data_IF_256585130744
#
_entry.id   IF_256585130744
#
_cell.length_a   1.000
_cell.length_b   1.000
_cell.length_c   1.000
_cell.angle_alpha   90.00
_cell.angle_beta   90.00
_cell.angle_gamma   90.00
#
_symmetry.space_group_name_H-M   'P 1'
#
loop_
_entity.id
_entity.type
_entity.pdbx_description
1 polymer ?
#
# COMPACT_ATOMS: atom_id res chain seq x y z
N UNK A 1 -35.85 -5.36 26.82
CA UNK A 1 -34.44 -5.07 28.02
C UNK A 1 -33.30 -5.52 26.73
N UNK A 2 -32.44 -4.53 26.58
CA UNK A 2 -31.28 -4.70 25.96
C UNK A 2 -30.06 -5.44 26.88
N UNK A 3 -29.58 -6.31 25.75
CA UNK A 3 -28.42 -7.55 26.02
C UNK A 3 -27.27 -6.24 26.30
N UNK A 4 -26.19 -6.48 27.68
CA UNK A 4 -25.33 -6.30 27.97
C UNK A 4 -23.94 -7.14 26.80
N UNK A 5 -22.95 -6.16 26.37
CA UNK A 5 -21.89 -6.37 26.16
C UNK A 5 -20.61 -7.25 26.89
N UNK A 6 -20.59 -8.72 26.63
CA UNK A 6 -19.50 -9.07 27.36
C UNK A 6 -18.12 -8.88 27.27
N UNK A 7 -17.28 -8.12 27.99
CA UNK A 7 -15.86 -7.54 27.15
C UNK A 7 -15.37 -8.66 28.76
N UNK A 8 -14.50 -9.74 27.50
CA UNK A 8 -13.43 -10.34 28.42
C UNK A 8 -12.19 -9.79 28.20
N UNK A 9 -11.01 -9.53 29.31
CA UNK A 9 -9.79 -9.13 29.26
C UNK A 9 -8.78 -9.55 28.14
N UNK A 10 -8.61 -8.28 27.63
CA UNK A 10 -6.65 -8.70 27.01
C UNK A 10 -6.04 -7.55 27.77
N UNK A 11 -5.68 -8.17 28.84
CA UNK A 11 -4.36 -7.04 29.50
C UNK A 11 -3.25 -6.46 28.33
N UNK A 12 -3.17 -5.28 28.27
CA UNK A 12 -2.16 -4.29 27.32
C UNK A 12 -2.16 -3.63 28.33
N UNK A 13 -0.99 -3.21 28.74
CA UNK A 13 -0.20 -2.32 29.76
C UNK A 13 -0.63 -0.74 29.24
N UNK A 14 -1.33 0.03 30.20
CA UNK A 14 -1.80 1.35 30.17
C UNK A 14 -1.00 2.37 30.91
N UNK A 15 0.15 2.20 30.18
CA UNK A 15 0.47 4.18 30.25
C UNK A 15 -0.21 5.07 29.90
N UNK A 16 -1.04 5.51 30.21
CA UNK A 16 -1.92 6.78 30.43
C UNK A 16 -1.67 8.21 29.33
N UNK A 17 -3.08 7.91 28.31
CA UNK A 17 -2.94 9.33 27.80
C UNK A 17 -4.69 9.01 27.47
N UNK A 18 -5.30 9.55 28.67
CA UNK A 18 -6.82 9.68 28.16
C UNK A 18 -7.14 10.36 27.21
N UNK A 19 -7.73 10.04 25.94
CA UNK A 19 -8.62 11.30 24.74
C UNK A 19 -9.87 10.29 24.81
N UNK A 20 -10.68 10.78 25.54
CA UNK A 20 -12.01 10.57 25.08
C UNK A 20 -12.41 11.48 23.83
N UNK A 21 -12.28 10.81 22.78
CA UNK A 21 -13.37 12.16 21.64
C UNK A 21 -14.83 11.64 21.38
N UNK A 22 -15.54 12.00 21.62
CA UNK A 22 -16.87 12.63 21.41
C UNK A 22 -17.44 12.58 19.54
N UNK A 23 -17.83 11.92 19.48
CA UNK A 23 -18.71 11.87 18.05
C UNK A 23 -19.34 13.04 17.82
N UNK A 24 -19.11 14.17 17.77
CA UNK A 24 -20.09 15.59 17.52
C UNK A 24 -19.08 16.23 15.83
N UNK A 25 -19.85 15.57 14.88
CA UNK A 25 -19.31 16.23 13.39
C UNK A 25 -21.11 17.32 12.64
N UNK A 26 -20.63 18.46 12.81
CA UNK A 26 -22.01 18.89 12.31
C UNK A 26 -22.48 18.38 10.91
N UNK A 27 -23.81 17.82 10.82
CA UNK A 27 -24.65 17.70 9.11
C UNK A 27 -24.34 19.22 8.77
N UNK A 28 -23.88 18.92 7.68
CA UNK A 28 -24.05 20.31 6.58
C UNK A 28 -24.78 19.75 5.47
N UNK A 29 -26.18 20.32 5.99
CA UNK A 29 -27.36 20.13 4.60
C UNK A 29 -27.38 21.32 3.96
N UNK A 30 -26.59 21.01 2.83
CA UNK A 30 -26.54 22.22 1.79
C UNK A 30 -26.25 21.41 0.35
N UNK A 31 -27.89 21.12 -0.23
CA UNK A 31 -27.46 21.33 -1.82
C UNK A 31 -27.87 22.72 -2.39
N UNK A 32 -26.37 22.69 -2.66
CA UNK A 32 -25.87 24.11 -3.73
C UNK A 32 -25.64 23.53 -5.03
N UNK A 33 -26.39 24.74 -5.77
CA UNK A 33 -26.64 24.05 -7.20
C UNK A 33 -24.93 24.75 -7.66
N UNK A 34 -24.84 23.01 -9.10
CA UNK A 34 -23.48 23.76 -9.86
C UNK A 34 -23.81 24.55 -10.68
N UNK A 35 -23.39 26.29 -10.42
CA UNK A 35 -23.10 27.34 -11.27
C UNK A 35 -22.79 28.57 -10.13
N UNK A 36 -21.79 29.15 -11.08
CA UNK A 36 -20.91 30.09 -10.49
C UNK A 36 -19.52 30.03 -9.67
N UNK A 37 -18.81 29.98 -10.41
CA UNK A 37 -17.46 30.18 -10.76
C UNK A 37 -17.17 31.28 -11.13
N UNK A 38 -17.12 32.40 -10.58
CA UNK A 38 -16.28 33.76 -11.35
C UNK A 38 -15.21 33.78 -11.02
N UNK A 39 -14.01 33.90 -12.00
CA UNK A 39 -12.50 33.83 -12.17
C UNK A 39 -12.17 35.03 -11.76
N UNK A 40 -11.55 35.60 -10.80
CA UNK A 40 -11.06 37.02 -10.88
C UNK A 40 -9.85 37.06 -11.87
N UNK A 41 -9.94 37.33 -12.96
CA UNK A 41 -8.95 37.71 -13.87
C UNK A 41 -7.57 38.46 -13.68
N UNK A 42 -6.58 38.17 -13.19
CA UNK A 42 -5.10 38.53 -13.59
C UNK A 42 -4.19 38.44 -14.75
N UNK A 43 -4.67 39.62 -15.69
CA UNK A 43 -4.44 39.59 -17.02
C UNK A 43 -2.94 39.42 -17.15
N UNK A 44 -2.37 38.55 -17.50
CA UNK A 44 -0.60 38.14 -17.81
C UNK A 44 -1.09 36.80 -18.90
N UNK A 45 -0.68 37.44 -20.30
CA UNK A 45 -1.31 36.65 -21.19
C UNK A 45 -0.66 35.69 -21.74
N UNK A 46 0.39 34.87 -21.05
CA UNK A 46 1.22 33.98 -21.51
C UNK A 46 1.29 32.84 -20.64
N UNK A 47 0.72 32.52 -19.12
CA UNK A 47 0.73 32.00 -18.26
C UNK A 47 -0.54 31.00 -18.33
N UNK A 48 -1.68 31.78 -18.69
CA UNK A 48 -2.78 30.68 -19.54
C UNK A 48 -2.72 29.79 -20.21
N UNK A 49 -1.88 29.90 -20.99
CA UNK A 49 -1.42 28.90 -22.30
C UNK A 49 -1.06 27.67 -21.70
N UNK A 50 -0.07 27.78 -20.95
CA UNK A 50 0.45 27.08 -20.03
C UNK A 50 -0.19 26.11 -19.02
N UNK A 51 -1.31 27.24 -18.32
CA UNK A 51 -2.12 26.27 -17.51
C UNK A 51 -3.24 25.39 -18.43
N UNK A 52 -3.40 25.58 -18.94
CA UNK A 52 -4.65 24.69 -20.34
C UNK A 52 -4.41 23.98 -20.39
N UNK A 53 -2.99 23.52 -21.07
CA UNK A 53 -2.44 22.70 -21.65
C UNK A 53 -1.79 21.81 -20.39
N UNK A 54 -1.44 21.60 -19.49
CA UNK A 54 -0.92 21.06 -18.04
C UNK A 54 -2.21 20.39 -18.08
N UNK A 55 -3.68 21.15 -17.72
CA UNK A 55 -4.66 20.58 -17.01
C UNK A 55 -5.18 19.68 -18.11
N UNK A 56 -4.80 19.82 -19.50
CA UNK A 56 -5.45 19.04 -20.44
C UNK A 56 -4.67 17.70 -20.54
N UNK A 57 -3.35 17.94 -20.40
CA UNK A 57 -2.14 17.05 -20.08
C UNK A 57 -2.57 15.83 -18.96
N UNK A 58 -2.74 16.27 -18.00
CA UNK A 58 -3.55 15.69 -16.68
C UNK A 58 -4.61 14.74 -16.75
N UNK A 59 -5.68 15.32 -17.13
CA UNK A 59 -6.95 15.01 -18.03
C UNK A 59 -6.71 13.60 -18.49
N UNK A 60 -6.01 13.66 -19.72
CA UNK A 60 -5.81 12.69 -20.32
C UNK A 60 -4.88 11.73 -19.32
N UNK A 61 -3.99 11.86 -18.84
CA UNK A 61 -3.15 10.64 -18.23
C UNK A 61 -4.29 9.74 -16.81
N UNK A 62 -5.19 10.86 -16.23
CA UNK A 62 -6.32 10.20 -15.20
C UNK A 62 -7.06 9.51 -15.86
N UNK A 63 -7.78 9.88 -17.37
CA UNK A 63 -8.51 9.06 -18.29
C UNK A 63 -7.78 7.65 -18.79
N UNK A 64 -6.73 7.47 -19.01
CA UNK A 64 -5.63 6.49 -19.23
C UNK A 64 -5.85 5.59 -18.15
N UNK A 65 -5.35 5.98 -16.99
CA UNK A 65 -5.34 5.44 -15.80
C UNK A 65 -6.72 4.66 -15.45
N UNK A 66 -7.60 5.59 -15.24
CA UNK A 66 -9.02 5.24 -15.30
C UNK A 66 -9.50 4.20 -16.13
N UNK A 67 -9.52 3.68 -17.36
CA UNK A 67 -9.51 3.26 -18.02
C UNK A 67 -8.69 1.68 -18.00
N UNK A 68 -7.56 1.49 -17.44
CA UNK A 68 -6.93 0.35 -17.33
C UNK A 68 -7.15 -0.07 -16.20
N UNK A 69 -7.47 0.74 -14.60
CA UNK A 69 -7.97 -0.15 -13.73
C UNK A 69 -9.67 -0.51 -13.96
N UNK A 70 -10.28 0.25 -15.49
CA UNK A 70 -11.34 -0.62 -15.51
C UNK A 70 -11.92 -1.43 -16.17
N UNK A 71 -10.89 -2.00 -16.76
CA UNK A 71 -10.31 -3.45 -17.30
C UNK A 71 -10.34 -5.10 -16.65
N UNK A 72 -10.05 -4.77 -15.10
CA UNK A 72 -9.96 -5.77 -13.89
C UNK A 72 -11.35 -5.76 -13.39
N UNK A 73 -12.15 -6.51 -13.41
CA UNK A 73 -13.40 -7.01 -12.90
C UNK A 73 -13.49 -6.69 -11.53
N UNK A 74 -14.42 -6.98 -11.20
CA UNK A 74 -14.57 -6.47 -9.48
C UNK A 74 -14.65 -7.87 -9.17
N UNK A 75 -14.04 -8.40 -7.86
CA UNK A 75 -13.81 -9.22 -7.10
C UNK A 75 -15.67 -9.60 -6.24
N UNK A 76 -15.97 -10.82 -6.23
CA UNK A 76 -17.20 -11.66 -5.27
C UNK A 76 -16.26 -11.70 -4.10
N UNK A 77 -17.44 -11.82 -3.47
CA UNK A 77 -17.18 -11.93 -1.85
C UNK A 77 -16.25 -13.44 -1.73
N UNK A 78 -17.03 -14.38 -2.52
CA UNK A 78 -16.30 -16.03 -2.29
C UNK A 78 -14.37 -15.83 -2.63
N UNK A 79 -14.22 -14.93 -3.98
CA UNK A 79 -13.36 -14.71 -4.38
C UNK A 79 -12.42 -13.78 -3.35
N UNK A 80 -12.81 -12.66 -2.96
CA UNK A 80 -12.52 -11.62 -1.89
C UNK A 80 -11.50 -13.06 -0.77
N UNK A 81 -12.09 -13.65 -0.24
CA UNK A 81 -11.80 -14.52 0.79
C UNK A 81 -10.65 -15.63 -0.30
N UNK A 82 -11.02 -16.31 -1.25
CA UNK A 82 -9.96 -16.50 -1.69
C UNK A 82 -8.64 -16.14 -1.77
N UNK A 83 -8.31 -14.97 -2.35
CA UNK A 83 -7.90 -14.24 -2.55
C UNK A 83 -6.65 -13.52 -1.23
N UNK A 84 -7.61 -13.43 -0.49
CA UNK A 84 -7.04 -12.97 0.75
C UNK A 84 -5.96 -14.19 1.98
N UNK A 85 -6.79 -15.37 1.68
CA UNK A 85 -6.55 -16.44 1.91
C UNK A 85 -5.03 -16.63 1.37
N UNK A 86 -4.70 -17.00 0.21
CA UNK A 86 -3.11 -17.35 -0.50
C UNK A 86 -1.91 -15.83 0.09
N UNK A 87 -2.82 -14.72 0.10
CA UNK A 87 -1.82 -13.57 0.37
C UNK A 87 -1.56 -14.07 1.59
N UNK A 88 -2.36 -14.26 2.56
CA UNK A 88 -2.35 -14.38 3.84
C UNK A 88 -1.19 -15.50 4.18
N UNK A 89 -1.11 -16.62 3.67
CA UNK A 89 0.13 -18.03 3.65
C UNK A 89 1.16 -17.43 2.62
N UNK A 90 1.06 -16.57 1.66
CA UNK A 90 2.21 -15.90 1.36
C UNK A 90 3.10 -14.79 2.37
N UNK A 91 2.27 -14.16 3.20
CA UNK A 91 2.94 -13.18 4.25
C UNK A 91 3.46 -14.08 4.83
N UNK A 92 3.01 -15.33 5.95
CA UNK A 92 2.99 -15.98 6.80
C UNK A 92 4.31 -16.35 6.41
N UNK A 93 4.24 -16.88 5.39
CA UNK A 93 6.05 -17.84 5.10
C UNK A 93 7.07 -16.30 4.94
N UNK A 94 6.95 -14.97 4.40
CA UNK A 94 7.56 -13.90 4.48
C UNK A 94 7.73 -13.63 5.46
N UNK A 95 6.93 -13.58 6.81
CA UNK A 95 7.05 -13.14 8.49
C UNK A 95 8.11 -14.68 8.46
N UNK A 96 7.84 -15.82 8.31
CA UNK A 96 8.86 -16.66 8.75
C UNK A 96 10.17 -16.75 8.58
N UNK A 97 10.26 -16.07 7.36
CA UNK A 97 11.88 -16.16 6.43
C UNK A 97 12.78 -14.92 7.59
N UNK A 98 11.94 -13.35 7.04
CA UNK A 98 12.72 -12.29 8.53
C UNK A 98 12.53 -12.72 9.76
N UNK A 99 11.61 -13.42 10.35
CA UNK A 99 11.78 -13.63 11.96
C UNK A 99 13.22 -14.10 12.32
N UNK A 100 13.18 -15.33 11.46
CA UNK A 100 14.23 -16.47 11.35
C UNK A 100 15.45 -16.04 11.02
N UNK A 101 15.33 -15.52 10.41
CA UNK A 101 16.74 -14.63 9.72
C UNK A 101 17.32 -13.76 10.95
N UNK A 102 16.33 -13.31 11.68
CA UNK A 102 16.54 -12.39 13.07
C UNK A 102 17.02 -13.07 14.28
N UNK A 103 16.41 -14.65 14.27
CA UNK A 103 16.40 -14.93 15.50
C UNK A 103 17.73 -16.38 15.78
N UNK A 104 17.89 -16.92 14.79
CA UNK A 104 19.19 -18.20 14.28
C UNK A 104 20.04 -17.71 14.10
N UNK A 105 21.51 -18.20 14.72
CA UNK A 105 22.64 -17.95 13.68
C UNK A 105 22.30 -19.02 12.49
N UNK A 106 21.70 -19.01 11.55
CA UNK A 106 21.39 -19.75 10.83
C UNK A 106 22.18 -18.88 9.31
N UNK A 107 23.33 -18.78 9.33
CA UNK A 107 24.18 -18.49 8.70
C UNK A 107 23.55 -18.51 6.86
N UNK A 108 22.96 -19.40 7.00
CA UNK A 108 22.46 -19.57 5.42
C UNK A 108 21.58 -18.97 5.40
N UNK A 109 20.44 -18.63 6.01
CA UNK A 109 19.16 -17.66 6.03
C UNK A 109 19.80 -16.00 6.07
N UNK A 110 20.64 -15.82 6.65
CA UNK A 110 21.10 -14.76 7.16
C UNK A 110 21.63 -14.42 5.42
N UNK A 111 22.50 -15.07 5.18
CA UNK A 111 23.47 -14.70 3.85
C UNK A 111 22.07 -14.65 2.85
N UNK A 112 20.87 -15.89 2.51
CA UNK A 112 20.19 -15.76 1.36
C UNK A 112 18.93 -13.88 1.54
N UNK A 113 18.47 -13.71 2.70
CA UNK A 113 17.76 -12.82 2.57
C UNK A 113 18.67 -11.49 2.17
N UNK A 114 20.05 -11.58 2.78
CA UNK A 114 21.02 -10.36 2.47
C UNK A 114 21.04 -10.48 1.33
N UNK A 115 20.98 -11.14 0.15
CA UNK A 115 21.27 -11.98 -1.68
C UNK A 115 19.89 -11.09 -2.08
N UNK A 116 18.61 -11.39 -1.20
CA UNK A 116 17.12 -10.87 -2.02
C UNK A 116 17.32 -8.97 -2.26
N UNK A 117 18.05 -8.72 -0.65
CA UNK A 117 17.98 -7.17 -0.34
C UNK A 117 18.65 -6.76 -1.17
N UNK A 118 19.57 -6.77 -1.47
CA UNK A 118 20.77 -6.49 -2.61
C UNK A 118 20.42 -6.43 -4.01
N UNK A 119 19.58 -7.65 -4.35
CA UNK A 119 19.07 -7.81 -5.78
C UNK A 119 17.39 -6.81 -5.83
N UNK A 120 16.93 -6.49 -4.49
CA UNK A 120 15.70 -5.70 -4.60
C UNK A 120 16.26 -4.45 -5.00
N UNK A 121 17.21 -3.89 -3.87
CA UNK A 121 17.53 -2.38 -3.72
C UNK A 121 18.42 -2.22 -5.20
N UNK A 122 18.95 -3.12 -6.32
CA UNK A 122 19.93 -3.11 -7.38
C UNK A 122 18.65 -2.99 -8.53
N UNK A 123 17.37 -3.39 -8.51
CA UNK A 123 16.36 -3.64 -9.08
C UNK A 123 15.60 -2.00 -9.19
N UNK A 124 15.32 -1.77 -8.15
CA UNK A 124 15.11 -0.54 -7.48
C UNK A 124 15.94 0.79 -8.34
N UNK A 125 16.61 0.77 -8.39
CA UNK A 125 17.48 1.64 -8.65
C UNK A 125 18.17 1.76 -10.12
N UNK A 126 17.95 0.34 -10.79
CA UNK A 126 17.66 0.40 -12.49
C UNK A 126 16.75 0.65 -13.02
N UNK A 127 15.40 0.33 -11.71
CA UNK A 127 14.13 0.42 -12.92
C UNK A 127 13.91 -0.92 -13.38
N UNK A 128 14.80 -2.02 -13.48
CA UNK A 128 14.54 -3.33 -14.11
C UNK A 128 15.18 -4.11 -13.50
N UNK A 129 15.22 -5.94 -13.96
CA UNK A 129 16.28 -6.75 -13.62
C UNK A 129 17.50 -6.53 -13.61
N UNK A 130 17.79 -6.55 -13.03
CA UNK A 130 19.74 -6.85 -12.39
C UNK A 130 20.13 -8.21 -12.93
N UNK A 131 21.05 -8.06 -13.79
CA UNK A 131 22.08 -8.69 -14.33
C UNK A 131 22.55 -9.97 -12.74
N UNK A 132 22.94 -11.19 -13.36
CA UNK A 132 23.38 -11.90 -12.45
C UNK A 132 24.95 -11.52 -11.90
N UNK A 133 25.94 -11.05 -12.84
CA UNK A 133 26.91 -10.74 -12.96
C UNK A 133 26.88 -9.20 -11.92
N UNK A 134 26.00 -8.24 -11.91
CA UNK A 134 25.76 -6.93 -11.34
C UNK A 134 25.34 -7.26 -10.38
N UNK A 135 24.34 -8.66 -9.77
CA UNK A 135 24.15 -8.88 -8.65
C UNK A 135 25.21 -9.70 -7.62
N UNK A 136 25.93 -10.60 -8.34
CA UNK A 136 26.79 -11.51 -7.65
C UNK A 136 27.72 -10.12 -7.28
N UNK A 137 28.84 -9.00 -8.40
CA UNK A 137 29.51 -7.91 -7.76
C UNK A 137 29.35 -7.18 -6.66
N UNK A 138 27.73 -6.95 -6.69
CA UNK A 138 27.25 -5.95 -5.93
C UNK A 138 27.20 -6.54 -4.21
N UNK A 139 26.77 -8.06 -4.56
CA UNK A 139 27.44 -9.00 -3.42
C UNK A 139 28.68 -9.31 -2.77
N UNK A 140 29.64 -8.96 -3.54
CA UNK A 140 31.11 -9.07 -3.17
C UNK A 140 31.49 -11.02 -3.15
N UNK A 141 30.53 -11.45 -4.32
CA UNK A 141 30.43 -12.88 -4.45
C UNK A 141 30.78 -12.96 -6.16
N UNK A 142 31.36 -14.38 -5.94
CA UNK A 142 31.69 -14.56 -7.21
C UNK A 142 30.37 -15.41 -7.66
N UNK A 143 30.25 -15.12 -9.12
CA UNK A 143 28.77 -15.43 -10.07
C UNK A 143 28.80 -16.83 -10.19
N UNK A 144 29.55 -17.32 -10.13
CA UNK A 144 29.66 -19.28 -9.47
C UNK A 144 28.95 -19.64 -8.42
N UNK A 145 29.27 -19.19 -7.47
CA UNK A 145 28.57 -18.91 -6.47
C UNK A 145 27.13 -18.59 -5.84
N UNK A 146 26.63 -17.44 -6.81
CA UNK A 146 25.71 -16.93 -5.87
C UNK A 146 24.08 -18.05 -6.56
N UNK A 147 24.65 -18.54 -7.60
CA UNK A 147 23.32 -19.78 -7.60
C UNK A 147 23.20 -20.71 -6.66
N UNK A 148 24.06 -21.31 -6.52
CA UNK A 148 24.44 -22.11 -5.41
C UNK A 148 23.76 -21.88 -4.19
N UNK A 149 24.89 -20.52 -3.68
CA UNK A 149 23.58 -19.64 -2.41
C UNK A 149 22.34 -19.45 -2.32
N UNK A 150 22.02 -19.09 -3.57
CA UNK A 150 20.43 -19.15 -3.67
C UNK A 150 19.79 -20.24 -3.59
N UNK A 151 20.23 -21.43 -4.11
CA UNK A 151 19.48 -22.49 -4.16
C UNK A 151 19.16 -22.91 -2.70
N UNK A 152 20.99 -22.91 -1.99
CA UNK A 152 20.89 -23.31 -0.59
C UNK A 152 19.67 -22.72 0.83
N UNK A 153 20.13 -21.05 0.61
CA UNK A 153 18.95 -20.60 1.02
C UNK A 153 17.41 -20.49 1.05
N UNK A 154 17.28 -21.32 -0.48
CA UNK A 154 15.51 -21.33 -0.85
C UNK A 154 15.29 -22.71 -0.20
N UNK A 155 16.37 -23.89 -0.78
CA UNK A 155 15.85 -25.27 0.23
C UNK A 155 15.41 -25.16 1.64
N UNK A 156 16.46 -24.37 2.47
CA UNK A 156 16.65 -23.95 3.94
C UNK A 156 15.31 -23.10 4.80
N UNK A 157 14.84 -22.54 3.48
CA UNK A 157 13.87 -21.32 3.72
C UNK A 157 12.50 -22.93 3.95
N UNK A 158 12.05 -23.34 2.60
CA UNK A 158 11.37 -24.59 2.62
C UNK A 158 11.59 -25.52 3.29
N UNK A 159 12.63 -25.68 4.02
CA UNK A 159 12.76 -26.49 5.55
C UNK A 159 11.60 -26.21 6.69
N UNK A 160 12.03 -25.26 6.54
CA UNK A 160 11.65 -23.88 7.66
C UNK A 160 10.39 -23.65 7.71
N UNK A 161 9.62 -23.61 6.50
CA UNK A 161 8.18 -23.92 6.08
C UNK A 161 7.35 -25.20 5.92
N UNK A 162 8.31 -26.15 5.99
CA UNK A 162 7.58 -27.67 6.70
C UNK A 162 7.08 -27.59 4.80
N UNK A 163 7.95 -27.26 4.34
CA UNK A 163 7.24 -27.31 2.66
C UNK A 163 8.78 -27.88 1.79
N UNK A 164 7.88 -28.59 0.63
CA UNK A 164 9.09 -29.10 -0.60
C UNK A 164 9.80 -27.57 -1.05
N UNK A 165 11.03 -27.80 -1.70
CA UNK A 165 11.08 -26.21 -3.06
C UNK A 165 10.44 -25.93 -3.73
N UNK A 166 9.80 -26.71 -4.23
CA UNK A 166 9.04 -26.75 -5.72
C UNK A 166 6.94 -25.89 -4.83
N UNK A 167 7.03 -26.75 -3.81
CA UNK A 167 5.50 -25.86 -3.28
C UNK A 167 6.08 -24.78 -2.47
N UNK A 168 7.02 -24.63 -1.95
CA UNK A 168 7.30 -23.11 -1.22
C UNK A 168 7.37 -22.15 -2.84
N UNK A 169 7.75 -22.38 -3.77
CA UNK A 169 7.75 -21.55 -5.09
C UNK A 169 6.14 -21.00 -5.93
N UNK A 170 5.64 -22.37 -5.95
CA UNK A 170 4.13 -22.57 -6.31
C UNK A 170 3.32 -21.27 -4.94
N UNK A 171 3.71 -21.75 -3.90
CA UNK A 171 2.71 -20.87 -2.68
C UNK A 171 3.41 -19.43 -3.22
N UNK A 172 4.29 -18.92 -3.13
CA UNK A 172 4.87 -17.69 -3.53
C UNK A 172 4.48 -17.15 -5.07
N UNK A 173 4.49 -17.95 -5.59
CA UNK A 173 3.99 -17.12 -7.33
C UNK A 173 1.94 -17.30 -7.00
N UNK A 174 1.99 -17.86 -6.00
CA UNK A 174 0.02 -18.28 -5.67
C UNK A 174 -0.58 -16.59 -5.36
N UNK A 175 0.77 -16.72 -4.10
CA UNK A 175 0.38 -15.86 -3.51
C UNK A 175 0.81 -13.97 -3.75
N UNK A 176 1.67 -14.26 -4.80
CA UNK A 176 2.43 -12.85 -5.27
C UNK A 176 1.15 -12.26 -6.56
N UNK A 177 0.78 -13.23 -6.58
CA UNK A 177 -0.44 -13.01 -8.05
C UNK A 177 -1.99 -12.30 -7.69
N UNK A 178 -1.99 -13.44 -6.36
CA UNK A 178 -3.24 -13.18 -5.53
C UNK A 178 -3.42 -11.48 -4.80
N UNK A 179 -1.82 -11.50 -4.60
CA UNK A 179 -1.92 -9.75 -4.20
C UNK A 179 -1.81 -8.52 -4.92
N UNK A 180 -1.29 -9.29 -6.20
CA UNK A 180 -1.48 -7.99 -7.25
C UNK A 180 -3.01 -8.25 -7.60
N UNK A 181 -3.99 -8.98 -7.90
CA UNK A 181 -5.19 -9.31 -8.51
C UNK A 181 -5.75 -8.71 -7.45
N UNK A 182 -6.17 -8.68 -6.13
CA UNK A 182 -6.74 -8.57 -5.12
C UNK A 182 -6.30 -6.35 -4.92
N UNK A 183 -5.07 -6.18 -5.19
CA UNK A 183 -4.90 -4.75 -5.20
C UNK A 183 -5.87 -4.40 -6.61
N UNK A 184 -5.61 -4.90 -7.85
CA UNK A 184 -5.94 -4.09 -9.37
C UNK A 184 -7.34 -4.28 -9.14
N UNK A 185 -8.08 -5.27 -8.90
CA UNK A 185 -10.04 -5.12 -8.40
C UNK A 185 -10.30 -4.01 -7.85
N UNK A 186 -9.18 -3.22 -6.62
CA UNK A 186 -9.83 -2.60 -5.83
C UNK A 186 -9.09 -1.38 -5.91
N UNK A 187 -8.63 -0.67 -6.80
CA UNK A 187 -8.14 0.45 -7.48
C UNK A 187 -9.13 1.60 -7.21
N UNK A 188 -10.69 0.99 -8.19
CA UNK A 188 -11.73 1.87 -8.72
C UNK A 188 -12.23 2.09 -6.93
N UNK A 189 -11.94 2.00 -5.78
CA UNK A 189 -12.37 2.24 -4.74
C UNK A 189 -10.96 3.51 -4.21
N UNK A 190 -9.92 3.61 -4.11
CA UNK A 190 -8.65 4.38 -4.24
C UNK A 190 -9.24 5.66 -5.00
N UNK A 191 -9.67 5.51 -5.81
CA UNK A 191 -10.40 6.87 -6.85
C UNK A 191 -11.47 7.32 -6.44
N UNK A 192 -12.59 6.42 -5.43
CA UNK A 192 -13.41 7.16 -4.93
C UNK A 192 -13.36 8.04 -3.89
N UNK A 193 -11.97 7.38 -2.97
CA UNK A 193 -11.86 8.04 -1.73
C UNK A 193 -10.96 8.89 -2.26
N UNK A 194 -9.96 9.38 -2.84
CA UNK A 194 -8.98 10.13 -3.38
C UNK A 194 -9.86 11.58 -3.86
N UNK A 195 -10.87 11.30 -4.63
CA UNK A 195 -12.12 12.41 -4.96
C UNK A 195 -12.31 12.74 -3.94
N UNK A 196 -12.42 12.80 -2.71
CA UNK A 196 -12.71 13.86 -1.64
C UNK A 196 -11.31 14.67 -1.23
N UNK A 197 -10.53 14.53 -1.79
CA UNK A 197 -9.50 15.28 -0.60
C UNK A 197 -8.73 15.99 -1.76
N UNK A 198 -9.49 16.00 -3.42
CA UNK A 198 -8.86 17.00 -4.16
C UNK A 198 -8.92 18.47 -3.78
N UNK A 199 -7.87 19.29 -4.59
CA UNK A 199 -7.57 20.78 -3.96
C UNK A 199 -7.16 20.72 -2.39
N UNK A 200 -6.52 19.85 -2.14
CA UNK A 200 -5.68 20.31 -0.71
C UNK A 200 -4.30 20.10 -0.98
N UNK A 201 -3.91 21.09 -1.95
CA UNK A 201 -1.93 20.74 -2.17
C UNK A 201 -1.42 19.91 -2.57
N UNK A 202 -2.04 19.02 -3.11
CA UNK A 202 -1.67 17.32 -4.14
C UNK A 202 -2.84 17.17 -5.51
N UNK A 203 -1.87 16.96 -5.98
CA UNK A 203 -2.75 16.55 -7.83
C UNK A 203 -3.63 15.18 -7.25
N UNK A 204 -4.62 15.05 -8.34
CA UNK A 204 -5.14 13.72 -7.67
C UNK A 204 -4.57 12.71 -7.79
N UNK A 205 -3.56 12.37 -9.29
CA UNK A 205 -2.48 11.07 -9.18
C UNK A 205 -2.01 10.95 -8.09
N UNK A 206 -1.55 12.40 -7.56
CA UNK A 206 -0.45 11.79 -6.41
C UNK A 206 -1.53 11.27 -5.18
N UNK A 207 -2.59 11.51 -4.72
CA UNK A 207 -3.95 11.54 -3.95
C UNK A 207 -3.80 9.85 -4.43
N UNK A 208 -3.97 9.50 -5.16
CA UNK A 208 -4.07 8.30 -6.39
C UNK A 208 -2.98 7.46 -6.11
N UNK A 209 -1.81 7.89 -5.85
CA UNK A 209 -0.72 6.68 -6.07
C UNK A 209 -0.77 6.93 -4.05
N UNK A 210 -0.65 7.35 -3.48
CA UNK A 210 -0.55 6.95 -1.73
C UNK A 210 -1.80 6.35 -1.12
N UNK A 211 -2.77 7.08 -2.02
CA UNK A 211 -4.08 6.13 -1.64
C UNK A 211 -3.90 4.59 -2.09
N UNK A 212 -3.46 4.02 -3.09
CA UNK A 212 -2.84 3.22 -3.34
C UNK A 212 -1.87 2.22 -2.36
N UNK A 213 -1.18 2.73 -2.33
CA UNK A 213 -0.04 2.72 -1.06
C UNK A 213 -0.33 2.31 0.51
N UNK A 214 -1.85 3.01 0.50
CA UNK A 214 -2.44 2.53 1.66
C UNK A 214 -3.48 1.49 1.56
N UNK A 215 -3.96 0.73 0.13
CA UNK A 215 -4.16 -0.05 -0.41
C UNK A 215 -3.94 -1.21 -0.58
N UNK A 216 -2.39 -1.63 -0.63
CA UNK A 216 -1.30 -2.62 -1.11
C UNK A 216 -1.18 -2.78 1.11
N UNK A 217 -1.27 -1.77 1.59
CA UNK A 217 -0.50 -2.48 3.27
C UNK A 217 -2.02 -3.22 3.60
N UNK A 218 -3.45 -2.65 3.33
CA UNK A 218 -4.66 -3.16 3.67
C UNK A 218 -4.72 -4.76 3.20
N UNK A 219 -4.12 -4.89 1.79
CA UNK A 219 -4.29 -6.08 1.48
C UNK A 219 -3.52 -7.53 1.91
N UNK A 220 -2.08 -6.90 2.88
CA UNK A 220 -1.23 -7.81 3.54
C UNK A 220 -1.70 -7.92 4.67
N UNK A 221 -2.55 -6.90 5.29
CA UNK A 221 -2.97 -7.43 6.79
C UNK A 221 -4.20 -7.83 6.71
N UNK A 222 -5.02 -7.75 5.80
CA UNK A 222 -6.42 -8.40 5.68
C UNK A 222 -6.52 -9.34 6.58
N UNK A 223 -7.46 -10.03 7.08
CA UNK A 223 -7.99 -11.19 7.59
C UNK A 223 -10.23 -11.24 7.43
N UNK A 224 -9.92 -12.64 6.90
CA UNK A 224 -11.09 -13.01 5.71
C UNK A 224 -11.73 -13.57 7.05
N UNK A 225 -11.61 -13.98 8.18
CA UNK A 225 -11.78 -14.83 9.33
C UNK A 225 -12.63 -14.03 9.78
N UNK A 226 -12.39 -12.39 9.97
CA UNK A 226 -13.33 -11.50 10.72
C UNK A 226 -14.71 -11.46 10.19
N UNK A 227 -14.77 -11.94 9.28
CA UNK A 227 -16.35 -11.79 8.49
C UNK A 227 -16.75 -10.38 7.94
N UNK A 228 -15.95 -9.53 7.77
CA UNK A 228 -15.96 -8.28 6.98
C UNK A 228 -15.72 -8.22 5.52
N UNK A 229 -16.14 -7.36 5.16
CA UNK A 229 -15.77 -7.07 3.51
C UNK A 229 -14.57 -6.48 3.48
N UNK A 230 -13.73 -6.52 2.64
CA UNK A 230 -12.42 -6.03 2.33
C UNK A 230 -12.62 -4.45 2.30
N UNK A 231 -13.30 -3.83 1.50
CA UNK A 231 -13.88 -2.93 1.23
C UNK A 231 -13.82 -1.71 2.37
N UNK A 232 -14.43 -2.42 3.50
CA UNK A 232 -14.58 -1.75 4.59
C UNK A 232 -13.37 -1.80 5.52
N UNK A 233 -12.20 -2.68 5.82
CA UNK A 233 -11.22 -2.54 6.09
C UNK A 233 -10.25 -1.72 5.29
N UNK A 234 -9.80 -1.96 4.22
CA UNK A 234 -9.35 -0.82 3.04
C UNK A 234 -9.94 0.59 3.35
N UNK A 235 -10.40 0.92 3.13
CA UNK A 235 -10.97 2.94 3.46
C UNK A 235 -10.50 3.12 4.53
N UNK A 236 -10.12 2.55 5.60
CA UNK A 236 -8.92 3.32 6.58
C UNK A 236 -8.02 3.26 6.19
N UNK A 237 -6.96 2.24 5.67
CA UNK A 237 -6.07 2.00 5.24
C UNK A 237 -5.43 3.25 4.05
N UNK A 238 -6.21 3.33 3.23
CA UNK A 238 -6.21 4.22 1.72
C UNK A 238 -6.73 5.69 2.46
N UNK A 239 -7.74 6.03 3.66
CA UNK A 239 -7.57 7.05 3.48
C UNK A 239 -6.47 7.70 4.94
N UNK A 240 -6.08 6.88 5.67
CA UNK A 240 -4.61 7.39 6.50
C UNK A 240 -3.40 7.16 5.44
N UNK A 241 -3.08 6.72 4.32
CA UNK A 241 -2.27 6.93 2.94
C UNK A 241 -2.69 8.26 2.54
N UNK A 242 -3.98 8.65 1.96
CA UNK A 242 -4.28 10.20 1.49
C UNK A 242 -3.66 11.01 2.40
N UNK A 243 -4.68 10.60 3.82
CA UNK A 243 -4.35 11.92 5.36
C UNK A 243 -2.66 12.49 5.45
N UNK A 244 -2.20 11.40 5.54
CA UNK A 244 -0.94 11.36 5.74
C UNK A 244 0.01 11.98 4.89
N UNK A 245 -0.14 11.93 3.63
CA UNK A 245 0.68 12.13 2.62
C UNK A 245 0.07 13.60 2.24
N UNK A 246 -1.18 14.03 2.60
CA UNK A 246 -1.76 15.74 2.61
C UNK A 246 -0.58 16.73 3.47
N UNK A 247 -0.58 16.15 4.59
CA UNK A 247 -0.25 16.22 5.63
C UNK A 247 1.51 16.58 5.87
N UNK A 248 2.16 16.01 4.69
CA UNK A 248 3.63 16.03 4.85
C UNK A 248 3.79 16.17 3.69
N UNK A 249 3.37 16.61 2.16
CA UNK A 249 3.62 16.52 0.75
C UNK A 249 3.10 17.84 0.63
N UNK A 250 1.79 18.48 0.98
CA UNK A 250 0.78 19.47 -0.16
C UNK A 250 1.84 20.61 0.35
N UNK A 251 2.78 20.89 1.21
CA UNK A 251 3.56 22.10 1.49
C UNK A 251 4.73 22.17 0.76
N UNK A 252 5.64 23.28 0.47
CA UNK A 252 6.67 23.35 -0.24
C UNK A 252 7.96 22.98 0.39
N UNK A 253 7.51 23.82 1.80
CA UNK A 253 8.42 23.75 3.24
C UNK A 253 7.76 22.34 4.02
N UNK A 254 8.34 21.21 4.07
CA UNK A 254 7.65 20.18 4.92
C UNK A 254 7.30 20.48 6.72
N UNK A 255 6.41 20.44 7.19
CA UNK A 255 5.88 20.63 8.36
C UNK A 255 5.40 19.41 9.15
N UNK A 256 5.89 18.98 10.71
CA UNK A 256 5.51 18.01 11.62
C UNK A 256 3.88 18.07 11.15
N UNK A 257 3.07 16.77 11.32
CA UNK A 257 1.85 16.45 10.96
C UNK A 257 1.15 17.07 12.57
N UNK A 258 2.45 17.08 13.71
CA UNK A 258 1.15 17.74 14.47
C UNK A 258 1.44 19.46 14.49
N UNK A 259 1.69 19.75 13.96
CA UNK A 259 1.81 21.22 13.45
C UNK A 259 0.27 21.22 12.42
N UNK A 260 0.44 20.77 11.22
CA UNK A 260 -0.75 20.81 10.19
C UNK A 260 -2.03 20.05 11.23
N UNK A 261 -1.88 19.91 12.01
CA UNK A 261 -3.53 19.48 12.81
C UNK A 261 -3.91 20.20 13.46
N UNK A 262 -3.28 21.42 14.21
CA UNK A 262 -3.06 22.82 14.92
C UNK A 262 -3.37 23.82 13.95
N UNK A 263 -3.36 23.49 12.60
CA UNK A 263 -3.03 24.43 11.05
C UNK A 263 -4.73 24.40 11.03
N UNK A 264 -5.46 23.22 10.77
CA UNK A 264 -7.25 22.74 10.40
C UNK A 264 -8.02 23.15 11.84
N UNK A 265 -7.34 23.14 13.02
CA UNK A 265 -8.36 23.47 14.04
C UNK A 265 -8.66 25.07 14.01
#
# INVERSE_FOLDING_TARGET
MPATPFYADTELDHETSAYSFELNGPRDDGEGSVDDLVDVEIEGADAASLTKNSTRRTTDLVRLYLQEIGRVRLLRRDEEVSEAQKVQRYMKLLRLRNNKSAISEDKVMERFVHLIEIHDRLASQLGHRPSLERWATAAGIDVSQLKPSMSAGKLRWAELAELTSKELEQVQAEGLQAKEHMIKANLRLVVSVAKKYQNRGLELLDLIQEGTLGLERAVEKFDPTKGYRFSTYAYWWIRQGITRAIATQSRTIRLPVHITEKLNK
#
